data_IF_278994572064
#
_entry.id   IF_278994572064
#
_cell.length_a   1.000
_cell.length_b   1.000
_cell.length_c   1.000
_cell.angle_alpha   90.00
_cell.angle_beta   90.00
_cell.angle_gamma   90.00
#
_symmetry.space_group_name_H-M   'P 1'
#
loop_
_entity.id
_entity.type
_entity.pdbx_description
1 polymer ?
#
# COMPACT_ATOMS: atom_id res chain seq x y z
N UNK A 1 -7.52 1.38 8.49
CA UNK A 1 -7.83 2.11 7.58
C UNK A 1 -8.37 1.20 6.51
N UNK A 2 -9.02 1.69 5.74
CA UNK A 2 -10.26 1.02 4.97
C UNK A 2 -9.82 1.76 3.37
N UNK A 3 -10.04 0.87 2.15
CA UNK A 3 -9.67 1.19 0.72
C UNK A 3 -11.06 0.25 0.00
N UNK A 4 -11.98 0.72 -0.64
CA UNK A 4 -12.63 0.63 -1.51
C UNK A 4 -11.76 0.19 -3.38
N UNK A 5 -11.83 -1.11 -3.58
CA UNK A 5 -11.38 -1.39 -5.22
C UNK A 5 -12.56 -2.39 -6.14
N UNK A 6 -13.00 -1.77 -7.02
CA UNK A 6 -13.74 -2.58 -7.48
C UNK A 6 -15.15 -3.19 -6.95
N UNK A 7 -15.75 -2.32 -5.75
CA UNK A 7 -16.66 -2.36 -5.15
C UNK A 7 -16.67 -3.27 -3.56
N UNK A 8 -15.28 -3.39 -3.59
CA UNK A 8 -15.02 -4.62 -2.50
C UNK A 8 -14.41 -3.59 -1.46
N UNK A 9 -14.54 -3.55 -0.26
CA UNK A 9 -14.24 -3.56 0.97
C UNK A 9 -12.82 -4.00 1.66
N UNK A 10 -11.93 -3.38 1.77
CA UNK A 10 -10.85 -4.02 2.17
C UNK A 10 -10.24 -3.27 3.31
N UNK A 11 -9.76 -3.83 4.70
CA UNK A 11 -9.09 -3.27 5.46
C UNK A 11 -7.91 -3.15 5.61
N UNK A 12 -6.86 -2.52 6.25
CA UNK A 12 -5.52 -2.43 6.02
C UNK A 12 -4.97 -1.69 7.04
N UNK A 13 -3.72 -2.64 7.66
CA UNK A 13 -2.80 -1.30 8.64
C UNK A 13 -1.67 -1.35 8.39
N UNK A 14 -0.58 -0.27 8.68
CA UNK A 14 0.52 -0.08 8.11
C UNK A 14 1.80 -0.59 9.34
N UNK A 15 2.64 -1.41 8.93
CA UNK A 15 3.40 -1.83 9.82
C UNK A 15 4.76 -1.32 9.98
N UNK A 16 5.14 -0.30 9.01
CA UNK A 16 6.36 0.17 8.85
C UNK A 16 6.81 0.91 10.29
N UNK A 17 7.97 0.25 10.70
CA UNK A 17 8.61 0.86 11.98
C UNK A 17 8.96 1.88 12.29
N UNK A 18 9.54 3.01 11.03
CA UNK A 18 9.68 4.41 11.12
C UNK A 18 8.60 5.47 10.44
N UNK A 19 8.49 7.00 10.80
CA UNK A 19 7.61 7.64 10.52
C UNK A 19 8.13 7.18 8.72
N UNK A 20 6.12 7.43 8.40
CA UNK A 20 5.97 7.52 7.20
C UNK A 20 5.86 9.27 6.57
N UNK A 21 6.47 9.67 5.47
CA UNK A 21 6.45 10.76 4.79
C UNK A 21 6.84 10.38 3.51
N UNK A 22 7.12 12.09 2.59
CA UNK A 22 7.34 11.74 1.20
C UNK A 22 8.53 11.16 0.95
N UNK A 23 9.86 10.80 1.48
CA UNK A 23 10.62 9.88 1.13
C UNK A 23 10.46 8.52 1.13
N UNK A 24 9.45 7.98 1.85
CA UNK A 24 9.39 6.82 2.05
C UNK A 24 9.18 6.08 1.05
N UNK A 25 9.75 4.41 0.59
CA UNK A 25 10.02 4.08 -0.89
C UNK A 25 9.25 3.28 -0.42
N UNK A 26 8.99 2.23 0.91
CA UNK A 26 8.39 0.93 1.27
C UNK A 26 7.16 0.96 1.94
N UNK A 27 6.43 0.19 1.88
CA UNK A 27 5.05 0.37 2.51
C UNK A 27 5.15 -1.32 3.29
N UNK A 28 5.20 -1.38 4.44
CA UNK A 28 4.86 -2.71 4.34
C UNK A 28 3.28 -2.68 5.45
N UNK A 29 2.18 -3.33 4.55
CA UNK A 29 0.92 -3.69 4.98
C UNK A 29 0.65 -4.63 5.40
N UNK A 30 -0.59 -4.91 6.21
CA UNK A 30 -1.25 -5.72 6.54
C UNK A 30 -2.87 -5.83 5.96
N UNK A 31 -3.01 -6.47 4.77
CA UNK A 31 -4.34 -6.13 3.67
C UNK A 31 -5.14 -7.07 4.03
N UNK A 32 -6.62 -7.00 4.65
CA UNK A 32 -7.46 -8.31 4.72
C UNK A 32 -6.71 -9.60 6.24
N UNK A 33 -5.34 -9.38 6.97
CA UNK A 33 -5.38 -10.35 7.44
C UNK A 33 -3.63 -10.48 7.08
N UNK A 34 -3.28 -9.68 5.08
CA UNK A 34 -2.35 -10.88 4.99
C UNK A 34 -0.99 -9.81 4.76
N UNK A 35 -0.06 -9.89 5.11
CA UNK A 35 1.40 -8.81 5.12
C UNK A 35 1.52 -8.86 3.38
N UNK A 36 1.74 -7.63 3.08
CA UNK A 36 1.91 -7.54 1.65
C UNK A 36 3.64 -6.34 1.87
N UNK A 37 4.07 -6.22 0.59
CA UNK A 37 5.25 -5.41 0.72
C UNK A 37 4.90 -4.44 -0.70
N UNK A 38 5.08 -3.17 -0.42
CA UNK A 38 5.04 -1.82 -1.57
C UNK A 38 6.15 -1.40 -1.86
N UNK A 39 6.78 -1.63 -2.85
CA UNK A 39 7.84 -0.66 -3.21
C UNK A 39 7.32 0.45 -3.92
N UNK A 40 7.52 1.96 -3.84
CA UNK A 40 7.28 2.82 -4.81
C UNK A 40 8.61 3.03 -5.80
N UNK A 41 8.04 3.19 -7.02
CA UNK A 41 9.36 3.58 -8.41
C UNK A 41 9.06 4.84 -9.03
N UNK A 42 9.80 5.47 -9.86
CA UNK A 42 9.61 6.41 -10.51
C UNK A 42 8.48 7.61 -9.60
N UNK A 43 9.00 7.63 -8.78
CA UNK A 43 8.47 8.86 -7.94
C UNK A 43 6.85 8.66 -7.30
N UNK A 44 6.06 8.32 -8.05
CA UNK A 44 5.09 7.89 -7.43
C UNK A 44 4.18 6.41 -7.86
N UNK A 45 4.67 6.00 -8.67
CA UNK A 45 3.94 4.32 -8.93
C UNK A 45 4.97 3.15 -7.82
N UNK A 46 3.44 2.87 -7.16
CA UNK A 46 3.52 1.72 -6.34
C UNK A 46 2.98 0.48 -7.02
N UNK A 47 4.12 -0.62 -6.51
CA UNK A 47 4.44 -1.93 -7.20
C UNK A 47 4.34 -2.56 -5.55
N UNK A 48 3.78 -3.64 -5.64
CA UNK A 48 3.69 -5.38 -4.57
C UNK A 48 5.17 -5.97 -5.04
N UNK A 49 5.61 -5.71 -3.98
CA UNK A 49 7.19 -5.96 -4.17
C UNK A 49 6.99 -7.92 -3.81
N UNK A 50 6.43 -7.97 -2.25
CA UNK A 50 6.03 -9.21 -1.60
C UNK A 50 4.88 -9.04 -1.70
N UNK A 51 4.56 -10.74 -0.97
CA UNK A 51 3.17 -10.99 -0.25
C UNK A 51 2.58 -12.21 -0.29
N UNK A 52 2.22 -12.92 0.24
CA UNK A 52 1.51 -13.98 -0.35
C UNK A 52 0.33 -13.84 -1.09
N UNK A 53 -0.10 -13.35 -1.04
CA UNK A 53 -1.22 -12.52 -2.25
C UNK A 53 -0.94 -11.52 -2.94
N UNK A 54 -1.00 -12.11 -4.52
CA UNK A 54 -0.94 -11.24 -5.24
C UNK A 54 -1.86 -10.21 -5.36
N UNK A 55 -1.45 -9.21 -5.86
CA UNK A 55 -2.23 -7.97 -6.11
C UNK A 55 -2.36 -7.45 -7.72
N UNK A 56 -3.05 -7.00 -8.10
CA UNK A 56 -3.66 -6.42 -9.51
C UNK A 56 -2.80 -4.99 -9.06
N UNK A 57 -1.89 -4.54 -10.77
CA UNK A 57 -1.28 -3.66 -10.36
C UNK A 57 -2.05 -2.39 -9.96
N UNK A 58 -2.99 -2.46 -10.95
CA UNK A 58 -4.22 -1.13 -10.18
C UNK A 58 -4.50 -1.20 -9.19
N UNK A 59 -4.55 -2.14 -8.40
CA UNK A 59 -4.76 -2.14 -6.81
C UNK A 59 -3.47 -2.03 -5.99
N UNK A 60 -2.69 -2.49 -6.33
CA UNK A 60 -1.12 -2.49 -5.78
C UNK A 60 -1.20 -0.68 -5.61
N UNK A 61 -1.62 0.04 -6.78
CA UNK A 61 -1.35 1.37 -7.12
C UNK A 61 -2.20 1.90 -6.52
N UNK A 62 -3.39 2.06 -6.10
CA UNK A 62 -4.53 2.24 -5.59
C UNK A 62 -4.24 2.28 -4.07
N UNK A 63 -3.84 1.28 -3.34
CA UNK A 63 -3.17 0.84 -2.56
C UNK A 63 -2.46 1.95 -1.47
N UNK A 64 -0.95 1.54 -2.97
CA UNK A 64 -0.40 3.08 -2.13
C UNK A 64 -0.92 4.47 -2.09
N UNK A 65 -1.30 4.70 -3.20
CA UNK A 65 -1.79 6.22 -3.24
C UNK A 65 -2.74 6.32 -2.01
N UNK A 66 -3.39 5.61 -1.56
CA UNK A 66 -4.80 5.59 -0.72
C UNK A 66 -3.76 5.90 1.14
N UNK A 67 -2.59 5.08 1.25
CA UNK A 67 -1.55 5.40 2.09
C UNK A 67 -0.92 6.71 1.78
N UNK A 68 -0.55 7.05 0.65
CA UNK A 68 0.37 8.27 0.00
C UNK A 68 -1.08 9.56 0.67
N UNK A 69 -2.33 9.25 0.35
CA UNK A 69 -3.02 10.96 0.76
C UNK A 69 -3.21 10.54 2.45
N UNK A 70 -3.33 9.69 3.08
CA UNK A 70 -3.40 9.68 4.81
C UNK A 70 -2.08 10.03 5.32
N UNK A 71 -1.22 9.97 4.61
CA UNK A 71 0.40 10.06 5.40
C UNK A 71 0.64 11.76 5.10
N UNK A 72 0.13 11.99 3.52
CA UNK A 72 0.61 13.36 3.17
C UNK A 72 2.00 13.18 2.49
N UNK A 73 2.38 12.15 2.05
CA UNK A 73 3.31 11.93 1.14
C UNK A 73 3.63 12.84 -0.11
#
# INVERSE_FOLDING_TARGET
MRITYKDIDYVYEILNGSAINKETTELKIILNGEPITLTKEDGKVWIQQAGEVTLEPDFAQALGRSVSLRYRM
#
